data_IF_199501621639
#
_entry.id   IF_199501621639
#
_cell.length_a   1.000
_cell.length_b   1.000
_cell.length_c   1.000
_cell.angle_alpha   90.00
_cell.angle_beta   90.00
_cell.angle_gamma   90.00
#
_symmetry.space_group_name_H-M   'P 1'
#
loop_
_entity.id
_entity.type
_entity.pdbx_description
1 polymer ?
#
# COMPACT_ATOMS: atom_id res chain seq x y z
N UNK A 1 -22.17 11.67 -53.62
CA UNK A 1 -22.72 11.61 -51.97
C UNK A 1 -23.53 11.94 -51.72
N UNK A 2 -25.04 11.37 -52.70
CA UNK A 2 -26.44 11.72 -52.19
C UNK A 2 -27.01 10.56 -52.13
N UNK A 3 -26.57 9.25 -52.35
CA UNK A 3 -27.39 7.72 -52.41
C UNK A 3 -27.41 7.63 -51.31
N UNK A 4 -26.43 7.62 -50.66
CA UNK A 4 -26.40 6.94 -48.92
C UNK A 4 -27.45 7.35 -48.30
N UNK A 5 -28.36 8.20 -48.59
CA UNK A 5 -29.03 8.71 -47.45
C UNK A 5 -30.80 8.60 -47.06
N UNK A 6 -30.74 7.46 -48.00
CA UNK A 6 -32.28 7.01 -47.91
C UNK A 6 -32.50 5.62 -47.25
N UNK A 7 -31.76 5.53 -46.36
CA UNK A 7 -31.62 3.76 -45.81
C UNK A 7 -31.08 4.26 -44.53
N UNK A 8 -30.67 5.11 -43.71
CA UNK A 8 -31.15 5.50 -42.21
C UNK A 8 -32.35 4.71 -41.80
N UNK A 9 -32.80 4.17 -41.45
CA UNK A 9 -34.75 4.15 -40.66
C UNK A 9 -34.30 4.17 -39.17
N UNK A 10 -33.88 5.66 -38.95
CA UNK A 10 -33.72 5.89 -37.59
C UNK A 10 -35.46 6.26 -37.40
N UNK A 11 -36.19 5.23 -36.28
CA UNK A 11 -37.75 5.74 -35.97
C UNK A 11 -37.57 6.51 -35.03
N UNK A 12 -38.09 7.63 -34.84
CA UNK A 12 -37.99 7.99 -33.16
C UNK A 12 -39.75 8.68 -32.98
N UNK A 13 -40.24 8.45 -32.04
CA UNK A 13 -41.83 8.97 -32.07
C UNK A 13 -41.74 10.71 -31.91
N UNK A 14 -40.72 11.07 -31.74
CA UNK A 14 -41.00 12.63 -31.51
C UNK A 14 -40.13 13.46 -32.61
N UNK A 15 -39.22 13.03 -33.38
CA UNK A 15 -38.66 13.56 -34.59
C UNK A 15 -39.19 13.52 -36.41
N UNK A 16 -40.34 14.43 -36.53
CA UNK A 16 -40.03 13.89 -38.10
C UNK A 16 -39.38 13.52 -39.08
N UNK A 17 -39.32 12.66 -40.27
CA UNK A 17 -38.55 12.22 -40.71
C UNK A 17 -37.65 13.34 -41.67
N UNK A 18 -38.08 14.26 -41.61
CA UNK A 18 -37.87 15.68 -42.40
C UNK A 18 -36.44 16.57 -41.38
N UNK A 19 -36.70 16.42 -39.71
CA UNK A 19 -36.32 16.96 -39.24
C UNK A 19 -35.02 15.90 -38.85
N UNK A 20 -34.99 14.58 -39.14
CA UNK A 20 -33.90 13.82 -39.16
C UNK A 20 -32.81 13.88 -40.31
N UNK A 21 -33.66 14.05 -41.51
CA UNK A 21 -32.64 14.29 -42.81
C UNK A 21 -31.99 15.20 -42.50
N UNK A 22 -32.31 16.40 -41.96
CA UNK A 22 -31.37 17.85 -41.92
C UNK A 22 -30.74 17.40 -41.08
N UNK A 23 -30.97 16.84 -39.76
CA UNK A 23 -30.01 16.88 -38.46
C UNK A 23 -28.81 15.99 -39.36
N UNK A 24 -28.85 14.54 -40.26
CA UNK A 24 -27.63 14.04 -40.80
C UNK A 24 -27.00 15.01 -41.48
N UNK A 25 -27.49 15.65 -42.53
CA UNK A 25 -26.73 16.33 -43.20
C UNK A 25 -25.79 17.69 -42.56
N UNK A 26 -26.49 18.05 -41.44
CA UNK A 26 -25.87 19.12 -40.60
C UNK A 26 -24.74 18.70 -39.62
N UNK A 27 -24.84 17.18 -39.34
CA UNK A 27 -23.84 16.59 -38.61
C UNK A 27 -22.94 16.07 -39.03
N UNK A 28 -22.52 15.37 -40.81
CA UNK A 28 -22.15 15.16 -42.03
C UNK A 28 -20.70 16.48 -42.57
N UNK A 29 -21.91 17.47 -42.26
CA UNK A 29 -20.73 18.71 -42.40
C UNK A 29 -20.08 19.34 -41.70
N UNK A 30 -19.95 18.95 -40.38
CA UNK A 30 -19.29 18.81 -39.33
C UNK A 30 -17.75 18.22 -39.66
N UNK A 31 -17.26 18.92 -39.54
CA UNK A 31 -15.41 18.31 -39.66
C UNK A 31 -15.06 18.11 -37.98
N UNK A 32 -14.60 16.93 -37.93
CA UNK A 32 -13.56 16.96 -36.56
C UNK A 32 -13.00 17.86 -35.85
N UNK A 33 -12.19 18.69 -36.78
CA UNK A 33 -11.51 20.04 -36.14
C UNK A 33 -12.50 20.83 -34.87
N UNK A 34 -13.51 20.98 -35.25
CA UNK A 34 -14.73 21.67 -34.43
C UNK A 34 -15.72 21.18 -34.13
N UNK A 35 -16.30 20.32 -33.24
CA UNK A 35 -17.22 19.63 -32.98
C UNK A 35 -18.50 20.49 -32.37
N UNK A 36 -19.66 20.18 -33.71
CA UNK A 36 -20.47 21.11 -33.22
C UNK A 36 -21.28 21.16 -32.10
N UNK A 37 -21.51 22.38 -31.55
CA UNK A 37 -22.59 22.45 -30.43
C UNK A 37 -24.26 21.96 -30.61
N UNK A 38 -24.11 20.68 -29.70
CA UNK A 38 -25.67 20.20 -29.33
C UNK A 38 -26.82 21.24 -29.72
N UNK A 39 -26.58 22.49 -28.78
CA UNK A 39 -27.83 23.30 -28.78
C UNK A 39 -27.86 23.72 -29.73
N UNK A 40 -26.93 24.32 -30.73
CA UNK A 40 -27.04 25.60 -32.32
C UNK A 40 -27.78 23.79 -33.10
N UNK A 41 -27.55 22.86 -32.98
CA UNK A 41 -27.96 21.74 -33.73
C UNK A 41 -29.50 21.67 -33.63
N UNK A 42 -29.85 21.37 -32.49
CA UNK A 42 -31.06 21.05 -31.86
C UNK A 42 -32.07 22.58 -32.19
N UNK A 43 -31.71 23.95 -32.45
CA UNK A 43 -32.55 25.15 -32.52
C UNK A 43 -32.59 25.11 -34.09
N UNK A 44 -31.13 24.89 -35.09
CA UNK A 44 -31.49 25.11 -36.09
C UNK A 44 -32.29 23.45 -37.08
N UNK A 45 -32.48 22.57 -36.24
CA UNK A 45 -33.09 21.23 -37.12
C UNK A 45 -34.30 21.81 -36.52
N UNK A 46 -35.20 22.42 -35.64
CA UNK A 46 -36.20 22.82 -34.99
C UNK A 46 -37.15 23.98 -35.02
N UNK A 47 -36.36 24.60 -35.26
CA UNK A 47 -36.57 26.55 -35.86
C UNK A 47 -36.99 27.04 -34.63
N UNK A 48 -36.95 26.66 -33.32
CA UNK A 48 -37.33 26.49 -31.90
C UNK A 48 -36.47 26.91 -31.24
N UNK A 49 -35.79 28.57 -30.91
CA UNK A 49 -35.04 29.04 -30.02
C UNK A 49 -34.90 28.38 -28.69
N UNK A 50 -36.20 27.86 -28.04
CA UNK A 50 -36.05 27.22 -26.83
C UNK A 50 -35.37 25.98 -26.47
N UNK A 51 -35.85 25.71 -27.37
CA UNK A 51 -35.05 24.01 -27.25
C UNK A 51 -33.33 23.93 -27.36
N UNK A 52 -32.87 23.02 -26.67
CA UNK A 52 -31.73 22.53 -25.65
C UNK A 52 -31.39 21.17 -25.72
N UNK A 53 -29.96 20.86 -25.82
CA UNK A 53 -29.84 19.16 -26.04
C UNK A 53 -30.12 18.40 -24.71
N UNK A 54 -30.62 19.17 -23.79
CA UNK A 54 -31.72 18.84 -22.71
C UNK A 54 -33.23 17.86 -23.22
N UNK A 55 -34.14 18.97 -23.77
CA UNK A 55 -35.20 18.64 -23.96
C UNK A 55 -35.09 17.25 -24.94
N UNK A 56 -36.65 16.82 -25.32
CA UNK A 56 -37.10 15.83 -25.81
C UNK A 56 -36.17 15.40 -27.17
N UNK A 57 -36.54 16.65 -27.99
CA UNK A 57 -35.79 16.31 -28.95
C UNK A 57 -34.22 16.56 -29.17
N UNK A 58 -33.94 17.30 -28.57
CA UNK A 58 -32.22 17.59 -28.45
C UNK A 58 -31.76 16.22 -27.48
N UNK A 59 -32.28 14.98 -26.79
CA UNK A 59 -31.69 13.89 -26.32
C UNK A 59 -31.78 13.05 -27.72
N UNK A 60 -32.68 12.77 -28.48
CA UNK A 60 -33.01 12.45 -29.29
C UNK A 60 -31.85 12.62 -31.05
N UNK A 61 -31.72 13.96 -31.20
CA UNK A 61 -30.63 14.50 -31.91
C UNK A 61 -28.98 13.88 -31.39
N UNK A 62 -28.97 13.70 -30.05
CA UNK A 62 -27.35 13.36 -29.47
C UNK A 62 -27.63 11.46 -29.79
N UNK A 63 -28.40 11.28 -29.49
CA UNK A 63 -28.73 9.68 -29.55
C UNK A 63 -28.23 9.44 -31.30
N UNK A 64 -28.49 10.38 -32.20
CA UNK A 64 -28.75 9.62 -33.34
C UNK A 64 -27.35 10.23 -33.75
N UNK A 65 -26.09 11.09 -33.33
CA UNK A 65 -25.26 11.04 -33.24
C UNK A 65 -24.23 10.10 -32.81
N UNK A 66 -24.83 10.00 -31.83
CA UNK A 66 -23.68 8.76 -30.99
C UNK A 66 -24.02 7.28 -31.66
N UNK A 67 -25.01 6.84 -31.53
CA UNK A 67 -25.57 6.02 -32.26
C UNK A 67 -25.28 5.00 -33.71
N UNK A 68 -25.74 6.33 -34.77
CA UNK A 68 -25.38 6.09 -35.72
C UNK A 68 -24.62 6.70 -36.82
N UNK A 69 -24.07 7.99 -36.11
CA UNK A 69 -22.65 8.45 -36.70
C UNK A 69 -21.36 8.31 -36.10
N UNK A 70 -21.58 7.50 -34.75
CA UNK A 70 -20.01 7.68 -34.13
C UNK A 70 -19.83 8.90 -33.75
N UNK A 71 -20.57 9.84 -34.12
CA UNK A 71 -19.97 11.69 -33.67
C UNK A 71 -20.06 11.79 -32.00
N UNK A 72 -19.50 11.25 -30.73
CA UNK A 72 -19.83 11.96 -29.87
C UNK A 72 -19.67 13.60 -29.58
N UNK A 73 -20.64 14.28 -29.38
CA UNK A 73 -21.19 15.65 -29.02
C UNK A 73 -20.56 16.03 -27.74
N UNK A 74 -19.86 16.45 -27.43
CA UNK A 74 -19.23 16.96 -26.19
C UNK A 74 -20.56 18.00 -25.39
N UNK A 75 -20.53 17.56 -24.08
CA UNK A 75 -21.68 18.51 -23.53
C UNK A 75 -21.15 19.69 -23.35
N UNK A 76 -21.78 20.98 -23.22
CA UNK A 76 -21.40 22.71 -23.11
C UNK A 76 -20.44 22.73 -22.31
N UNK A 77 -20.24 21.63 -21.56
CA UNK A 77 -19.85 22.44 -19.73
C UNK A 77 -18.54 21.01 -19.76
N UNK A 78 -18.41 20.76 -20.68
CA UNK A 78 -16.71 20.04 -20.91
C UNK A 78 -15.91 20.55 -21.87
N UNK A 79 -14.89 20.84 -20.57
CA UNK A 79 -14.07 21.46 -20.47
C UNK A 79 -12.51 21.28 -21.12
N UNK A 80 -12.45 21.21 -22.50
CA UNK A 80 -11.20 20.42 -23.20
C UNK A 80 -10.04 21.47 -22.57
N UNK A 81 -9.08 21.13 -22.24
CA UNK A 81 -7.54 21.77 -21.58
C UNK A 81 -7.34 21.76 -23.03
N UNK A 82 -6.67 22.98 -23.96
CA UNK A 82 -5.51 22.55 -24.83
C UNK A 82 -4.21 22.17 -24.50
N UNK A 83 -4.23 21.00 -24.35
CA UNK A 83 -2.78 20.01 -24.12
C UNK A 83 -1.31 20.74 -24.98
N UNK A 84 -0.92 21.79 -24.92
CA UNK A 84 0.03 21.93 -26.33
C UNK A 84 0.95 20.37 -26.38
N UNK A 85 1.00 20.08 -27.65
CA UNK A 85 1.71 18.37 -28.01
C UNK A 85 3.13 19.66 -27.91
N UNK A 86 3.73 18.65 -27.66
CA UNK A 86 5.47 18.84 -27.18
C UNK A 86 5.94 19.14 -28.68
N UNK A 87 6.70 19.75 -29.53
CA UNK A 87 7.67 19.66 -30.60
C UNK A 87 8.71 18.68 -30.05
N UNK A 88 9.35 18.00 -31.58
CA UNK A 88 10.26 16.82 -31.41
C UNK A 88 11.44 17.15 -30.75
N UNK A 89 11.67 18.87 -30.61
CA UNK A 89 12.92 19.34 -30.74
C UNK A 89 13.06 19.19 -28.64
N UNK A 90 12.05 19.69 -28.63
CA UNK A 90 11.42 19.69 -27.14
C UNK A 90 11.34 18.43 -26.27
N UNK A 91 10.80 17.77 -27.23
CA UNK A 91 11.11 16.50 -26.39
C UNK A 91 12.87 15.52 -26.40
N UNK A 92 13.76 16.02 -27.28
CA UNK A 92 15.20 15.19 -27.31
C UNK A 92 15.80 15.98 -26.21
N UNK A 93 15.27 17.48 -25.61
CA UNK A 93 15.91 18.23 -24.71
C UNK A 93 15.18 17.56 -23.56
N UNK A 94 14.06 16.92 -23.35
CA UNK A 94 13.19 16.44 -22.24
C UNK A 94 14.48 15.24 -22.11
N UNK A 95 14.58 14.49 -22.98
CA UNK A 95 15.32 13.39 -22.94
C UNK A 95 16.88 13.16 -22.43
N UNK A 96 17.62 14.21 -22.88
CA UNK A 96 18.93 14.46 -22.60
C UNK A 96 18.86 14.66 -20.91
N UNK A 97 18.56 15.92 -20.28
CA UNK A 97 18.03 16.41 -19.52
C UNK A 97 17.76 15.87 -18.28
N UNK A 98 16.73 14.66 -18.53
CA UNK A 98 15.96 13.85 -17.84
C UNK A 98 16.65 13.66 -16.65
N UNK A 99 18.31 12.82 -16.99
CA UNK A 99 18.61 12.26 -15.64
C UNK A 99 19.68 13.37 -14.88
N UNK A 100 19.67 14.50 -15.41
CA UNK A 100 20.36 15.63 -14.89
C UNK A 100 18.97 16.23 -13.82
N UNK A 101 17.71 16.55 -14.45
CA UNK A 101 16.96 16.98 -13.40
C UNK A 101 16.35 16.21 -12.41
N UNK A 102 17.08 15.01 -12.05
CA UNK A 102 16.17 13.89 -11.28
C UNK A 102 14.94 13.91 -10.74
N UNK A 103 14.38 13.94 -12.14
CA UNK A 103 12.54 13.79 -11.80
C UNK A 103 12.16 15.04 -11.79
N UNK A 104 12.80 16.19 -10.92
CA UNK A 104 12.39 17.60 -10.66
C UNK A 104 11.31 18.37 -12.17
N UNK A 105 10.49 17.41 -12.14
CA UNK A 105 9.67 17.72 -13.67
C UNK A 105 9.44 18.76 -13.90
N UNK A 106 8.97 19.81 -12.77
CA UNK A 106 8.28 21.43 -13.37
C UNK A 106 9.87 22.30 -13.25
N UNK A 107 11.23 22.01 -12.77
CA UNK A 107 12.01 22.76 -13.22
C UNK A 107 12.99 22.27 -14.48
N UNK A 108 12.38 21.09 -14.84
CA UNK A 108 13.12 20.53 -16.20
C UNK A 108 12.16 21.18 -17.13
N UNK A 109 10.83 21.17 -16.86
CA UNK A 109 9.72 21.97 -17.69
C UNK A 109 9.59 24.00 -17.73
N UNK A 110 10.54 24.36 -16.77
CA UNK A 110 11.01 25.67 -16.87
C UNK A 110 11.94 25.72 -17.99
N UNK A 111 13.10 24.66 -17.75
CA UNK A 111 14.06 24.69 -18.42
C UNK A 111 13.58 24.69 -19.80
N UNK A 112 13.33 24.08 -19.88
CA UNK A 112 13.12 23.18 -21.78
C UNK A 112 11.82 24.43 -22.27
N UNK A 113 10.97 25.23 -21.59
CA UNK A 113 10.24 26.17 -21.94
C UNK A 113 10.88 27.98 -21.91
N UNK A 114 12.07 27.79 -20.99
CA UNK A 114 12.97 28.80 -21.07
C UNK A 114 12.20 29.88 -20.28
N UNK A 115 10.85 29.50 -19.38
CA UNK A 115 10.12 30.61 -18.14
C UNK A 115 9.96 29.89 -17.13
N UNK A 116 10.75 30.95 -16.18
CA UNK A 116 10.51 30.84 -14.52
C UNK A 116 8.71 30.63 -14.00
N UNK A 117 8.36 31.11 -14.54
CA UNK A 117 6.77 31.22 -14.03
C UNK A 117 5.46 30.15 -14.21
N UNK A 118 6.11 28.85 -14.91
CA UNK A 118 5.69 27.79 -15.29
C UNK A 118 5.26 27.40 -13.86
N UNK A 119 3.72 27.14 -13.82
CA UNK A 119 3.66 25.96 -12.33
C UNK A 119 2.45 24.96 -12.67
N UNK A 120 2.39 23.69 -11.91
CA UNK A 120 2.21 22.40 -12.15
C UNK A 120 1.04 22.54 -13.07
N UNK A 121 0.50 23.82 -12.74
CA UNK A 121 -1.37 24.00 -13.74
C UNK A 121 -1.15 23.74 -14.90
N UNK A 122 -0.24 24.22 -15.76
CA UNK A 122 -0.15 24.90 -16.83
C UNK A 122 -0.24 23.91 -17.70
N UNK A 123 -0.23 24.19 -18.95
CA UNK A 123 -0.66 23.04 -20.08
C UNK A 123 0.54 22.43 -20.59
N UNK A 124 1.56 23.44 -20.70
CA UNK A 124 3.09 23.08 -20.91
C UNK A 124 3.74 21.57 -19.62
N UNK A 125 3.48 21.97 -18.31
CA UNK A 125 3.76 20.94 -17.29
C UNK A 125 3.05 19.74 -17.84
N UNK A 126 1.64 19.65 -17.74
CA UNK A 126 0.78 18.47 -17.93
C UNK A 126 1.29 18.07 -19.52
N UNK A 127 2.14 18.62 -20.60
CA UNK A 127 2.67 17.86 -21.95
C UNK A 127 3.74 17.34 -21.48
N UNK A 128 4.75 18.00 -20.64
CA UNK A 128 5.81 17.35 -20.45
C UNK A 128 5.89 15.69 -19.54
N UNK A 129 4.99 16.27 -18.65
CA UNK A 129 4.18 14.89 -18.17
C UNK A 129 3.65 13.84 -18.34
N UNK A 130 2.69 14.22 -19.46
CA UNK A 130 2.07 13.65 -20.09
C UNK A 130 3.28 12.05 -21.67
N UNK A 131 4.20 13.29 -21.92
CA UNK A 131 5.38 12.85 -22.78
C UNK A 131 6.62 11.79 -22.02
N UNK A 132 6.62 11.87 -20.64
CA UNK A 132 7.67 11.10 -19.61
C UNK A 132 6.56 10.41 -19.46
N UNK A 133 5.24 9.98 -19.16
CA UNK A 133 4.41 9.01 -18.90
C UNK A 133 4.46 7.85 -19.38
N UNK A 134 4.49 8.12 -21.29
CA UNK A 134 4.36 8.02 -22.44
C UNK A 134 5.52 6.99 -22.52
N UNK A 135 6.96 7.30 -22.44
CA UNK A 135 8.10 7.12 -22.39
C UNK A 135 8.29 5.82 -21.08
N UNK A 136 8.51 6.12 -19.99
CA UNK A 136 8.56 5.25 -18.97
C UNK A 136 7.44 4.46 -18.52
N UNK A 137 6.21 3.75 -19.28
CA UNK A 137 5.25 3.55 -18.35
C UNK A 137 4.62 3.47 -17.29
N UNK A 138 4.69 4.65 -16.68
CA UNK A 138 4.79 4.73 -14.83
C UNK A 138 2.80 4.93 -15.28
N UNK A 139 2.43 4.34 -14.03
CA UNK A 139 0.72 3.91 -14.09
C UNK A 139 0.36 5.30 -13.33
N UNK A 140 1.20 6.06 -12.15
CA UNK A 140 0.41 7.48 -11.72
C UNK A 140 1.22 8.57 -11.65
N UNK A 141 0.38 10.16 -11.14
CA UNK A 141 1.39 10.52 -11.09
C UNK A 141 2.10 10.63 -9.39
N UNK A 142 1.09 10.07 -8.46
CA UNK A 142 1.88 9.81 -7.38
C UNK A 142 2.66 8.62 -7.12
N UNK A 143 3.43 8.00 -7.96
CA UNK A 143 4.62 7.41 -8.52
C UNK A 143 5.80 8.40 -8.61
N UNK A 144 5.52 9.39 -9.04
CA UNK A 144 7.02 10.55 -9.00
C UNK A 144 7.73 11.13 -7.84
N UNK A 145 6.11 11.30 -6.36
CA UNK A 145 6.70 11.57 -5.19
C UNK A 145 7.65 10.50 -4.93
N UNK A 146 7.88 9.51 -5.36
CA UNK A 146 8.19 7.95 -4.65
C UNK A 146 9.88 7.59 -5.63
N UNK A 147 9.55 7.99 -6.27
CA UNK A 147 11.17 7.66 -7.78
C UNK A 147 12.30 8.82 -6.64
N UNK A 148 12.24 10.17 -6.50
CA UNK A 148 13.52 10.86 -6.27
C UNK A 148 13.64 11.34 -4.78
N UNK A 149 13.66 9.99 -3.98
CA UNK A 149 14.61 10.54 -2.52
C UNK A 149 15.89 9.44 -2.15
N UNK A 150 16.73 9.73 -3.33
CA UNK A 150 18.08 9.47 -3.26
C UNK A 150 18.41 10.14 -1.30
N UNK A 151 17.53 8.94 -0.44
CA UNK A 151 17.58 8.75 1.23
C UNK A 151 19.51 9.14 1.60
N UNK A 152 20.00 9.07 0.42
CA UNK A 152 21.63 8.54 0.68
C UNK A 152 22.80 9.66 0.17
N UNK A 153 22.60 10.71 -1.04
CA UNK A 153 23.10 11.19 -1.35
C UNK A 153 23.32 12.66 -0.96
N UNK A 154 22.64 13.03 0.29
CA UNK A 154 22.84 14.34 0.28
C UNK A 154 23.36 14.32 1.69
N UNK A 155 24.11 15.34 2.07
CA UNK A 155 24.23 15.99 3.17
C UNK A 155 24.09 15.35 4.46
N UNK A 156 22.94 15.13 4.42
CA UNK A 156 21.75 14.79 5.88
C UNK A 156 20.68 13.73 5.43
N UNK A 157 20.43 12.78 6.31
CA UNK A 157 19.54 11.90 5.81
C UNK A 157 18.00 12.36 6.22
N UNK A 158 17.19 12.06 5.07
CA UNK A 158 15.38 12.47 4.80
C UNK A 158 15.08 11.31 5.34
N UNK A 159 13.57 11.35 6.82
CA UNK A 159 13.21 10.23 6.64
C UNK A 159 12.35 9.97 5.29
N UNK A 160 11.77 8.63 4.90
CA UNK A 160 10.64 8.46 4.22
C UNK A 160 9.27 8.97 4.49
N UNK A 161 8.86 9.78 3.60
CA UNK A 161 7.46 10.36 3.33
C UNK A 161 6.03 9.11 3.57
N UNK A 162 5.99 8.50 2.77
CA UNK A 162 5.15 7.14 2.54
C UNK A 162 5.67 5.66 2.84
N UNK A 163 5.27 5.16 2.84
CA UNK A 163 5.19 3.52 3.59
C UNK A 163 5.51 3.19 2.21
N UNK A 164 5.31 3.21 1.09
CA UNK A 164 5.91 2.65 -0.20
C UNK A 164 7.67 3.32 -0.19
N UNK A 165 8.05 4.64 0.23
CA UNK A 165 8.92 4.98 0.00
C UNK A 165 9.87 4.18 0.63
N UNK A 166 9.67 3.75 1.94
CA UNK A 166 9.69 3.00 3.26
C UNK A 166 10.29 1.42 2.74
N UNK A 167 9.52 0.81 2.19
CA UNK A 167 9.92 -0.39 1.33
C UNK A 167 10.91 0.04 0.58
N UNK A 168 10.63 0.96 -0.51
CA UNK A 168 12.09 0.98 -1.62
C UNK A 168 12.99 1.09 -0.41
N UNK A 169 13.50 2.19 0.34
CA UNK A 169 14.37 1.96 1.25
C UNK A 169 15.39 0.75 1.97
N UNK A 170 14.28 -0.05 2.53
CA UNK A 170 14.08 -1.32 3.34
C UNK A 170 14.98 -2.33 1.88
N UNK A 171 14.42 -2.39 0.79
CA UNK A 171 14.98 -3.43 -0.04
C UNK A 171 16.67 -2.71 -0.85
N UNK A 172 16.32 -1.58 -0.74
CA UNK A 172 17.73 -1.17 -1.20
C UNK A 172 19.07 -0.85 0.15
N UNK A 173 18.92 -1.20 0.91
CA UNK A 173 19.37 -1.43 2.61
C UNK A 173 19.45 -3.44 2.88
N UNK A 174 18.43 -3.49 2.69
CA UNK A 174 18.07 -4.85 2.98
C UNK A 174 17.91 -6.01 2.08
N UNK A 175 19.20 -6.44 1.52
CA UNK A 175 19.07 -7.96 -0.13
C UNK A 175 18.13 -8.74 -0.01
N UNK A 176 18.14 -8.98 1.74
CA UNK A 176 17.15 -10.29 1.78
C UNK A 176 15.77 -9.93 2.05
N UNK A 177 15.61 -8.49 1.91
CA UNK A 177 14.36 -8.51 1.77
C UNK A 177 13.46 -9.46 0.58
N UNK A 178 12.27 -10.33 1.25
CA UNK A 178 12.08 -10.65 -0.16
C UNK A 178 10.48 -10.17 -0.28
N UNK A 179 10.03 -8.97 0.18
CA UNK A 179 8.67 -8.46 0.17
C UNK A 179 8.67 -7.80 -1.27
N UNK A 180 7.27 -7.91 -1.90
CA UNK A 180 7.27 -7.04 -3.54
C UNK A 180 6.72 -5.93 -3.06
N UNK A 181 6.39 -4.98 -4.56
CA UNK A 181 5.35 -3.66 -4.20
C UNK A 181 3.89 -4.25 -4.24
N UNK A 182 4.04 -4.91 -4.88
CA UNK A 182 2.01 -5.61 -4.63
C UNK A 182 1.95 -6.31 -3.77
N UNK A 183 2.77 -6.52 -2.49
CA UNK A 183 2.62 -6.99 -0.89
C UNK A 183 2.09 -5.98 0.06
N UNK A 184 2.24 -4.49 -0.36
CA UNK A 184 1.73 -3.56 0.00
C UNK A 184 0.26 -3.46 0.34
N UNK A 185 -0.17 -4.23 -0.54
CA UNK A 185 -2.20 -4.27 -0.57
C UNK A 185 -2.08 -5.15 0.73
N UNK A 186 -1.60 -6.14 1.19
CA UNK A 186 -1.86 -6.49 2.67
C UNK A 186 -1.76 -5.47 3.70
N UNK A 187 -2.72 -5.43 4.22
CA UNK A 187 -3.00 -5.05 5.38
C UNK A 187 -1.80 -4.63 6.17
N UNK A 188 -1.19 -5.49 6.75
CA UNK A 188 -0.36 -6.09 7.91
C UNK A 188 1.11 -5.88 7.32
N UNK A 189 1.54 -5.37 5.97
CA UNK A 189 2.43 -5.32 5.58
C UNK A 189 2.45 -3.82 5.22
N UNK A 190 1.72 -3.47 4.65
CA UNK A 190 1.46 -1.57 5.06
C UNK A 190 1.35 -0.94 6.51
N UNK A 191 0.83 -1.92 7.32
CA UNK A 191 0.92 -1.38 8.80
C UNK A 191 2.53 -1.54 9.28
N UNK A 192 3.33 -2.46 8.89
CA UNK A 192 4.57 -2.30 9.50
C UNK A 192 5.53 -1.55 9.12
N UNK A 193 4.80 -1.22 7.09
CA UNK A 193 5.51 0.10 6.84
C UNK A 193 5.33 1.03 6.88
N UNK A 194 4.15 1.52 7.53
CA UNK A 194 4.19 2.60 8.40
C UNK A 194 4.53 2.74 9.85
N UNK A 195 4.76 1.52 10.43
CA UNK A 195 5.06 1.99 11.47
C UNK A 195 7.09 2.05 11.69
N UNK A 196 7.19 1.47 10.57
CA UNK A 196 9.07 1.90 10.37
C UNK A 196 9.02 2.72 10.12
N UNK A 197 8.41 3.46 8.87
CA UNK A 197 7.90 4.83 8.83
C UNK A 197 8.27 5.76 9.81
N UNK A 198 7.43 5.54 10.57
CA UNK A 198 7.11 6.72 12.08
C UNK A 198 8.28 6.22 13.00
N UNK A 199 9.55 5.07 13.06
CA UNK A 199 10.50 5.03 13.47
C UNK A 199 11.49 5.25 12.92
N UNK A 200 11.48 5.78 11.98
CA UNK A 200 12.60 6.48 10.89
C UNK A 200 12.45 8.03 11.11
N UNK A 201 10.71 8.52 11.90
CA UNK A 201 11.13 9.47 11.64
C UNK A 201 11.19 10.61 13.19
N UNK A 202 11.35 9.41 13.84
CA UNK A 202 11.75 9.67 15.10
C UNK A 202 12.62 10.88 15.49
N UNK A 203 12.75 11.69 15.83
CA UNK A 203 13.94 12.95 16.47
C UNK A 203 15.25 12.08 16.87
N UNK A 204 15.08 11.38 17.98
CA UNK A 204 16.51 10.75 18.22
C UNK A 204 17.39 9.83 17.17
N UNK A 205 16.73 9.58 16.45
CA UNK A 205 17.02 8.82 15.45
C UNK A 205 17.62 9.86 14.42
N UNK A 206 16.74 10.46 13.84
CA UNK A 206 17.54 11.63 12.66
C UNK A 206 18.84 12.47 13.19
N UNK A 207 18.61 12.58 14.81
CA UNK A 207 20.04 13.81 14.90
C UNK A 207 20.82 12.57 15.05
N UNK A 208 20.72 11.22 15.60
CA UNK A 208 22.31 10.22 15.66
C UNK A 208 22.86 10.13 13.92
N UNK A 209 21.67 9.95 13.09
CA UNK A 209 22.33 9.48 11.62
C UNK A 209 22.69 10.64 11.01
N UNK A 210 22.07 11.79 11.44
CA UNK A 210 22.96 13.10 10.59
C UNK A 210 24.23 13.29 11.75
N UNK A 211 24.23 12.78 12.81
CA UNK A 211 25.76 13.25 13.56
C UNK A 211 26.94 12.29 13.13
N UNK A 212 26.65 11.72 11.95
CA UNK A 212 27.80 10.70 10.73
C UNK A 212 28.11 11.33 9.85
N UNK A 213 29.10 11.83 9.71
CA UNK A 213 29.59 12.82 8.26
C UNK A 213 29.70 12.03 7.45
N UNK A 214 30.63 10.29 7.72
CA UNK A 214 30.97 9.86 6.47
C UNK A 214 29.57 9.24 5.83
N UNK A 215 29.58 8.90 4.93
CA UNK A 215 28.28 7.97 3.69
C UNK A 215 28.23 6.98 4.41
N UNK A 216 29.77 6.01 4.45
CA UNK A 216 30.12 4.65 4.82
C UNK A 216 29.22 3.98 6.19
N UNK A 217 29.43 5.04 7.36
CA UNK A 217 28.90 4.79 8.51
C UNK A 217 27.48 4.71 8.78
N UNK A 218 26.81 6.00 8.11
CA UNK A 218 25.45 6.35 8.29
C UNK A 218 24.63 5.53 7.37
N UNK A 219 25.50 4.41 6.35
CA UNK A 219 24.75 3.77 5.46
C UNK A 219 24.67 1.86 6.07
N UNK A 220 25.77 2.07 6.81
CA UNK A 220 25.75 0.82 8.13
C UNK A 220 25.11 1.30 9.14
N UNK A 221 24.95 2.15 9.62
CA UNK A 221 23.99 2.24 10.93
C UNK A 221 22.50 2.23 10.34
N UNK A 222 22.16 2.54 9.03
CA UNK A 222 20.82 2.96 8.57
C UNK A 222 20.87 1.03 8.34
N UNK A 223 21.07 0.91 7.45
CA UNK A 223 21.01 -0.72 7.08
C UNK A 223 21.14 -1.67 8.33
N UNK A 224 21.90 -1.68 9.56
CA UNK A 224 21.97 -2.37 10.50
C UNK A 224 20.20 -2.00 11.11
N UNK A 225 20.17 -0.79 11.90
CA UNK A 225 18.51 -0.64 12.32
C UNK A 225 17.65 -0.88 11.35
N UNK A 226 17.44 -0.62 10.49
CA UNK A 226 16.12 -0.97 9.94
C UNK A 226 16.06 -2.46 9.61
N UNK A 227 17.10 -3.70 8.88
CA UNK A 227 17.09 -4.80 9.32
C UNK A 227 16.92 -5.53 10.62
N UNK A 228 16.87 -4.62 11.62
CA UNK A 228 16.23 -4.96 13.17
C UNK A 228 15.14 -5.00 13.64
N UNK A 229 14.59 -3.45 12.83
CA UNK A 229 12.98 -3.28 12.94
C UNK A 229 12.26 -3.35 11.68
N UNK A 230 12.16 -3.61 10.53
CA UNK A 230 11.29 -3.80 9.23
C UNK A 230 10.32 -4.53 10.13
N UNK A 231 10.32 -5.89 10.12
CA UNK A 231 8.88 -7.17 10.71
C UNK A 231 8.78 -6.85 11.88
N UNK A 232 8.78 -5.71 12.88
CA UNK A 232 8.45 -5.83 14.02
C UNK A 232 7.48 -4.49 14.21
N UNK A 233 6.39 -4.22 13.87
CA UNK A 233 5.40 -3.16 14.37
C UNK A 233 4.66 -2.81 15.88
N UNK A 234 5.62 -3.42 16.33
CA UNK A 234 4.91 -3.46 18.19
C UNK A 234 6.59 -2.75 18.94
N UNK A 235 6.94 -2.14 18.49
CA UNK A 235 8.21 -1.83 19.03
C UNK A 235 7.91 -0.56 20.57
N UNK A 236 8.58 -0.70 21.97
CA UNK A 236 8.00 0.49 22.87
C UNK A 236 9.10 1.37 22.77
N UNK A 237 9.00 2.71 23.33
CA UNK A 237 9.99 3.62 22.66
C UNK A 237 11.56 2.89 23.76
N UNK A 238 11.22 2.73 24.58
CA UNK A 238 12.46 2.14 25.09
C UNK A 238 13.12 1.44 24.31
N UNK A 239 12.27 -0.04 23.84
CA UNK A 239 12.98 -0.99 22.84
C UNK A 239 13.69 -0.28 21.42
N UNK A 240 13.09 0.91 21.21
CA UNK A 240 13.77 1.36 20.10
C UNK A 240 14.79 2.18 20.37
N UNK A 241 14.94 2.84 21.91
CA UNK A 241 16.12 3.45 22.07
C UNK A 241 17.25 2.26 22.70
N UNK A 242 17.26 1.21 23.18
CA UNK A 242 17.73 0.45 23.16
C UNK A 242 18.63 -0.31 21.77
N UNK A 243 17.45 -0.48 20.02
CA UNK A 243 17.86 -0.71 19.30
C UNK A 243 19.02 0.50 18.81
N UNK A 244 18.77 1.51 19.20
CA UNK A 244 19.43 2.85 18.27
C UNK A 244 20.53 2.56 19.22
N UNK A 245 20.93 2.26 20.48
CA UNK A 245 22.15 1.85 20.99
C UNK A 245 22.86 1.02 20.87
N UNK A 246 22.89 -0.01 20.08
CA UNK A 246 23.02 -1.56 19.99
C UNK A 246 23.78 -0.86 18.56
N UNK A 247 22.64 -0.67 17.37
CA UNK A 247 23.12 -0.13 16.33
C UNK A 247 24.37 1.02 15.95
N UNK A 248 24.47 1.92 17.51
CA UNK A 248 25.63 2.86 17.56
C UNK A 248 27.10 2.38 17.74
N UNK A 249 26.87 1.26 18.62
CA UNK A 249 27.94 0.10 19.15
C UNK A 249 28.71 -0.58 17.92
N UNK A 250 27.75 -1.49 17.03
CA UNK A 250 28.68 -1.47 15.34
C UNK A 250 28.73 -0.66 14.41
N UNK A 251 28.65 0.52 14.29
CA UNK A 251 29.41 1.90 13.57
C UNK A 251 30.32 2.10 14.73
N UNK A 252 30.76 1.56 16.24
CA UNK A 252 31.74 1.69 16.51
C UNK A 252 32.11 0.59 16.78
N UNK A 253 32.15 -0.73 16.62
CA UNK A 253 32.98 -1.30 16.15
C UNK A 253 33.85 -1.61 14.79
N UNK A 254 33.26 -1.20 13.79
CA UNK A 254 33.13 -0.98 12.37
C UNK A 254 34.90 0.09 12.49
N UNK A 255 34.47 1.27 13.00
CA UNK A 255 35.82 2.24 13.40
C UNK A 255 36.55 1.78 14.31
N UNK A 256 36.86 0.70 15.14
CA UNK A 256 37.85 0.17 15.90
C UNK A 256 38.49 -0.34 14.98
N UNK A 257 37.80 -1.35 14.36
CA UNK A 257 38.76 -2.43 13.23
C UNK A 257 39.28 -1.61 12.10
N UNK A 258 38.71 -0.35 11.97
CA UNK A 258 39.36 0.59 10.57
C UNK A 258 40.77 0.97 11.37
N UNK A 259 40.37 1.57 12.89
CA UNK A 259 41.59 1.75 13.79
C UNK A 259 42.72 0.88 13.50
N UNK A 260 41.78 -0.58 14.03
CA UNK A 260 42.88 -1.25 14.29
C UNK A 260 43.44 -1.55 12.94
N UNK A 261 43.29 -1.57 11.69
CA UNK A 261 43.76 -2.02 10.38
C UNK A 261 44.98 -0.76 10.15
N UNK A 262 44.35 0.11 10.40
CA UNK A 262 45.48 1.43 10.10
C UNK A 262 47.04 1.26 10.72
N UNK A 263 46.67 0.96 12.21
CA UNK A 263 47.90 0.65 13.10
C UNK A 263 48.65 -0.54 13.05
N UNK A 264 48.21 -1.17 11.99
CA UNK A 264 48.91 -2.62 12.03
C UNK A 264 49.57 -2.32 10.41
N UNK A 265 48.93 -1.68 10.01
CA UNK A 265 50.15 -1.49 8.67
C UNK A 265 50.98 -0.49 8.75
N UNK A 266 50.88 0.77 9.81
CA UNK A 266 51.89 1.34 10.29
C UNK A 266 53.01 0.36 11.07
N UNK A 267 52.35 -0.41 11.84
CA UNK A 267 53.07 -1.25 12.55
C UNK A 267 54.49 -2.64 11.47
N UNK A 268 53.45 -2.91 10.69
CA UNK A 268 54.04 -3.26 9.13
C UNK A 268 55.46 -2.98 8.53
N UNK A 269 54.83 -1.45 8.40
CA UNK A 269 55.86 -0.71 7.94
C UNK A 269 57.35 -0.58 8.67
N UNK A 270 56.96 -0.29 9.97
CA UNK A 270 57.94 0.14 10.77
C UNK A 270 58.47 -1.20 11.00
N UNK A 271 58.37 -2.42 10.85
CA UNK A 271 58.93 -3.55 10.99
C UNK A 271 60.08 -4.01 9.82
N UNK A 272 59.51 -3.13 8.65
CA UNK A 272 60.46 -2.88 7.13
C UNK A 272 61.64 -2.42 7.18
N UNK A 273 61.48 -1.36 8.08
CA UNK A 273 62.43 -0.32 8.37
C UNK A 273 63.53 -0.72 9.70
N UNK A 274 64.57 -1.62 9.29
CA UNK A 274 65.16 -2.45 10.06
C UNK A 274 65.98 -1.06 10.94
N UNK A 275 65.63 -0.11 11.74
CA UNK A 275 66.87 0.74 12.51
C UNK A 275 66.54 0.31 14.16
N UNK A 276 67.31 0.19 15.32
CA UNK A 276 67.03 -0.13 16.70
C UNK A 276 66.11 1.52 17.50
N UNK A 277 66.03 2.79 17.05
CA UNK A 277 65.23 3.17 17.26
C UNK A 277 63.35 3.26 17.36
N UNK A 278 63.40 2.06 16.41
CA UNK A 278 61.93 1.87 15.86
C UNK A 278 61.67 0.69 16.63
N UNK A 279 62.19 0.15 17.56
CA UNK A 279 61.61 -1.13 18.25
C UNK A 279 60.81 -0.26 19.26
N UNK A 280 61.05 0.58 20.35
CA UNK A 280 60.38 1.74 21.11
C UNK A 280 58.94 2.28 20.55
N UNK A 281 59.24 2.67 19.23
CA UNK A 281 57.76 2.76 18.39
C UNK A 281 56.56 1.80 18.35
N UNK A 282 57.56 0.68 17.59
CA UNK A 282 56.82 -0.65 17.47
C UNK A 282 56.09 -1.01 18.72
N UNK A 283 56.87 -1.13 20.09
CA UNK A 283 56.33 -1.55 21.36
C UNK A 283 54.68 -0.38 21.67
N UNK A 284 54.76 0.47 21.54
CA UNK A 284 53.45 1.86 22.01
C UNK A 284 53.01 1.42 20.73
N UNK A 285 52.83 1.04 19.49
CA UNK A 285 51.52 0.91 18.52
C UNK A 285 51.07 -0.33 19.02
N UNK A 286 52.17 -1.66 19.44
CA UNK A 286 51.42 -2.92 20.15
C UNK A 286 50.78 -2.65 21.13
N UNK A 287 50.96 -1.95 22.35
CA UNK A 287 50.52 -1.35 23.14
C UNK A 287 48.61 -0.76 23.04
N UNK A 288 48.73 0.41 22.16
CA UNK A 288 47.70 0.82 21.01
C UNK A 288 47.08 -0.26 20.65
N UNK A 289 47.38 -1.08 19.82
CA UNK A 289 46.54 -1.79 19.68
C UNK A 289 45.74 -3.08 20.55
N UNK A 290 46.59 -3.32 21.61
CA UNK A 290 46.08 -3.99 22.61
C UNK A 290 45.13 -3.23 23.08
N UNK A 291 45.16 -2.13 24.02
CA UNK A 291 43.90 -0.87 24.02
C UNK A 291 42.80 -0.91 23.20
N UNK A 292 42.42 -0.89 21.69
CA UNK A 292 41.88 -1.45 20.81
C UNK A 292 41.23 -2.17 20.61
N UNK A 293 41.83 -3.38 20.66
CA UNK A 293 41.44 -4.54 21.12
C UNK A 293 40.26 -4.78 22.10
N UNK A 294 40.75 -4.23 23.66
CA UNK A 294 40.37 -4.20 24.99
C UNK A 294 39.06 -3.48 24.92
N UNK A 295 39.00 -2.34 23.72
CA UNK A 295 38.13 -1.27 23.60
C UNK A 295 36.71 -2.28 22.52
N UNK A 296 37.28 -2.78 21.53
CA UNK A 296 36.45 -3.71 21.21
C UNK A 296 35.45 -4.64 21.61
N UNK A 297 36.45 -5.27 22.73
CA UNK A 297 35.57 -6.59 23.45
C UNK A 297 34.76 -5.58 24.83
N UNK A 298 34.99 -4.71 24.63
CA UNK A 298 34.19 -3.89 25.50
C UNK A 298 33.05 -3.32 25.15
N UNK A 299 33.32 -2.56 24.07
CA UNK A 299 32.03 -2.47 22.76
C UNK A 299 31.39 -3.97 22.24
N UNK A 300 31.59 -5.09 21.95
CA UNK A 300 30.83 -6.15 21.74
C UNK A 300 30.39 -6.46 23.08
N UNK A 301 30.75 -6.44 24.10
CA UNK A 301 29.46 -6.69 25.28
C UNK A 301 28.65 -6.00 25.97
N UNK A 302 28.92 -4.48 25.52
CA UNK A 302 27.96 -3.56 25.39
C UNK A 302 26.66 -4.17 24.18
N UNK A 303 27.02 -4.49 23.30
CA UNK A 303 26.22 -4.96 22.16
C UNK A 303 25.38 -6.08 22.10
N UNK A 304 26.12 -7.16 23.16
CA UNK A 304 25.35 -8.57 23.56
C UNK A 304 24.56 -8.45 24.61
N UNK A 305 25.04 -7.52 25.62
CA UNK A 305 23.98 -7.22 26.68
C UNK A 305 22.66 -6.53 26.48
N UNK A 306 22.80 -5.57 25.55
CA UNK A 306 21.56 -4.36 24.73
C UNK A 306 20.75 -5.76 24.01
N UNK A 307 21.15 -6.84 23.23
CA UNK A 307 20.44 -7.87 22.68
C UNK A 307 19.72 -8.84 23.35
N UNK A 308 20.81 -9.14 24.45
CA UNK A 308 20.06 -9.91 25.47
C UNK A 308 19.16 -9.36 25.58
N UNK A 309 19.07 -7.92 26.62
CA UNK A 309 18.16 -7.78 27.36
C UNK A 309 16.32 -7.26 26.43
N UNK A 310 16.87 -6.92 25.02
CA UNK A 310 16.12 -6.72 24.33
C UNK A 310 15.22 -8.26 24.37
N UNK A 311 15.81 -9.10 23.77
CA UNK A 311 15.32 -10.62 23.90
C UNK A 311 14.67 -10.98 24.99
N UNK A 312 15.24 -10.39 26.00
CA UNK A 312 14.24 -11.17 27.57
C UNK A 312 12.90 -10.57 27.87
N UNK A 313 13.04 -8.62 27.21
CA UNK A 313 12.04 -8.01 27.22
C UNK A 313 10.80 -8.53 26.51
N UNK A 314 10.99 -8.54 25.06
CA UNK A 314 9.96 -9.69 23.71
C UNK A 314 9.59 -10.58 24.67
N UNK A 315 10.38 -11.80 25.05
CA UNK A 315 10.05 -13.06 25.75
C UNK A 315 8.81 -12.65 26.53
N UNK A 316 9.33 -11.78 27.65
CA UNK A 316 8.27 -11.32 28.85
C UNK A 316 6.85 -11.34 28.23
N UNK A 317 7.22 -10.10 26.96
CA UNK A 317 6.09 -9.83 26.63
C UNK A 317 4.71 -10.57 25.98
N UNK A 318 5.85 -11.32 25.08
CA UNK A 318 4.95 -12.46 24.25
C UNK A 318 4.43 -13.61 25.10
N UNK A 319 4.62 -13.73 26.06
CA UNK A 319 4.35 -14.85 27.54
C UNK A 319 3.35 -14.36 28.41
N UNK A 320 3.01 -13.45 28.41
CA UNK A 320 1.95 -11.80 28.68
C UNK A 320 0.91 -12.38 27.96
N UNK A 321 1.01 -11.96 26.64
CA UNK A 321 0.01 -12.44 25.54
C UNK A 321 -0.30 -13.49 25.13
N UNK A 322 0.62 -14.66 25.64
CA UNK A 322 0.30 -16.24 25.33
C UNK A 322 -0.73 -16.38 27.14
N UNK A 323 -0.55 -16.06 27.65
CA UNK A 323 -1.46 -15.82 28.77
C UNK A 323 -2.62 -15.39 29.03
N UNK A 324 -2.90 -14.22 28.29
CA UNK A 324 -3.73 -13.40 28.11
C UNK A 324 -4.62 -14.36 27.03
N UNK A 325 -4.50 -14.81 26.07
CA UNK A 325 -4.95 -15.25 24.68
C UNK A 325 -5.73 -16.83 25.63
N UNK A 326 -3.99 -17.30 26.44
CA UNK A 326 -4.82 -18.89 26.93
C UNK A 326 -6.06 -18.22 28.00
N UNK A 327 -6.28 -17.30 28.82
CA UNK A 327 -7.83 -17.09 29.57
C UNK A 327 -8.91 -17.17 28.40
N UNK A 328 -8.72 -16.35 27.36
CA UNK A 328 -9.75 -16.05 26.69
C UNK A 328 -10.33 -17.86 25.90
N UNK A 329 -9.33 -18.42 25.68
CA UNK A 329 -9.56 -19.48 24.82
C UNK A 329 -10.47 -20.26 25.96
N UNK A 330 -9.67 -20.30 27.21
CA UNK A 330 -10.31 -21.20 28.30
C UNK A 330 -11.74 -20.65 28.90
N UNK A 331 -12.10 -19.04 28.52
CA UNK A 331 -12.88 -18.70 28.84
C UNK A 331 -14.22 -19.57 28.01
N UNK A 332 -14.19 -19.33 26.47
CA UNK A 332 -14.76 -19.83 25.32
C UNK A 332 -14.53 -21.38 25.69
N UNK A 333 -13.74 -22.33 25.53
CA UNK A 333 -14.45 -23.25 25.90
C UNK A 333 -15.02 -23.77 27.56
N UNK A 334 -14.87 -23.03 28.18
CA UNK A 334 -16.08 -23.20 29.20
C UNK A 334 -17.43 -22.69 28.93
N UNK A 335 -17.78 -21.82 28.46
CA UNK A 335 -19.03 -21.36 27.43
C UNK A 335 -19.69 -22.54 26.48
N UNK A 336 -18.82 -22.99 25.95
CA UNK A 336 -19.31 -24.13 24.72
C UNK A 336 -19.97 -25.20 25.82
N UNK A 337 -18.74 -25.56 27.25
CA UNK A 337 -19.09 -26.80 27.83
C UNK A 337 -20.68 -26.03 28.58
N UNK A 338 -20.87 -25.23 28.97
CA UNK A 338 -22.20 -24.90 29.51
C UNK A 338 -23.54 -24.87 28.47
N UNK A 339 -23.10 -24.43 27.41
CA UNK A 339 -24.33 -24.74 26.44
C UNK A 339 -24.15 -26.23 26.48
N UNK A 340 -23.50 -26.77 26.23
CA UNK A 340 -23.43 -28.11 26.22
C UNK A 340 -24.40 -29.24 26.82
N UNK A 341 -23.66 -28.47 28.08
CA UNK A 341 -24.33 -29.14 29.54
C UNK A 341 -26.33 -28.69 29.01
N UNK A 342 -26.46 -27.42 28.91
CA UNK A 342 -27.85 -26.92 28.70
C UNK A 342 -28.43 -27.44 27.19
N UNK A 343 -28.13 -27.77 26.68
CA UNK A 343 -28.38 -28.71 25.52
C UNK A 343 -28.69 -30.19 26.19
N UNK A 344 -27.76 -31.00 26.57
CA UNK A 344 -28.17 -32.58 27.41
C UNK A 344 -29.14 -32.61 27.87
N UNK A 345 -29.56 -31.38 29.35
CA UNK A 345 -30.93 -31.39 30.29
C UNK A 345 -31.95 -31.10 29.50
N UNK A 346 -32.14 -30.41 28.39
CA UNK A 346 -32.75 -30.16 27.72
C UNK A 346 -33.52 -31.82 26.60
N UNK A 347 -32.67 -32.15 26.42
CA UNK A 347 -32.82 -33.41 25.55
C UNK A 347 -33.09 -34.52 26.53
N UNK A 348 -32.53 -34.48 27.87
CA UNK A 348 -32.94 -35.50 29.22
C UNK A 348 -34.41 -35.21 29.64
N UNK A 349 -34.65 -33.69 29.47
CA UNK A 349 -36.17 -33.49 29.93
C UNK A 349 -37.15 -34.33 28.36
N UNK A 350 -36.76 -33.79 27.43
CA UNK A 350 -37.75 -34.28 25.96
C UNK A 350 -37.57 -35.56 26.44
N UNK A 351 -36.96 -36.55 26.45
CA UNK A 351 -37.09 -37.93 27.01
C UNK A 351 -37.76 -38.82 28.58
N UNK A 352 -37.61 -37.64 28.96
CA UNK A 352 -38.51 -37.83 30.19
C UNK A 352 -40.22 -37.59 30.08
N UNK A 353 -40.32 -36.43 29.00
CA UNK A 353 -41.69 -36.19 28.89
C UNK A 353 -42.64 -37.58 27.77
N UNK A 354 -41.46 -37.89 27.04
CA UNK A 354 -42.12 -39.11 25.82
C UNK A 354 -42.18 -40.23 26.88
N UNK A 355 -41.14 -40.40 27.87
CA UNK A 355 -41.21 -41.54 28.54
C UNK A 355 -42.20 -41.35 29.54
N UNK A 356 -43.00 -40.41 30.22
CA UNK A 356 -44.16 -40.30 30.78
C UNK A 356 -45.50 -39.40 29.34
N UNK A 357 -45.26 -39.50 28.06
CA UNK A 357 -46.51 -39.85 27.44
C UNK A 357 -46.70 -41.24 27.05
N UNK A 358 -45.76 -41.93 26.91
CA UNK A 358 -45.58 -43.49 26.92
C UNK A 358 -46.56 -44.33 28.22
N UNK A 359 -45.61 -43.97 29.55
CA UNK A 359 -46.37 -44.16 30.41
C UNK A 359 -48.14 -43.68 30.63
N UNK A 360 -48.42 -42.67 30.23
CA UNK A 360 -49.84 -42.21 30.49
C UNK A 360 -50.57 -43.28 29.14
N UNK A 361 -49.66 -43.41 27.93
CA UNK A 361 -50.91 -44.61 27.13
C UNK A 361 -50.77 -45.80 27.51
N UNK A 362 -49.61 -46.59 28.23
CA UNK A 362 -49.66 -47.73 29.15
C UNK A 362 -50.93 -47.81 30.22
N UNK A 363 -51.03 -46.77 31.03
CA UNK A 363 -51.68 -46.35 31.87
C UNK A 363 -53.43 -46.08 31.52
N UNK A 364 -53.67 -45.71 30.25
CA UNK A 364 -54.98 -45.39 29.64
C UNK A 364 -55.29 -46.34 28.97
N UNK A 365 -55.04 -47.57 28.68
CA UNK A 365 -54.39 -48.89 27.98
C UNK A 365 -56.17 -49.66 29.07
N UNK A 366 -56.86 -49.36 29.33
CA UNK A 366 -57.84 -49.87 30.33
C UNK A 366 -58.57 -50.99 29.15
N UNK A 367 -58.42 -50.78 27.46
CA UNK A 367 -59.18 -51.70 26.90
C UNK A 367 -58.29 -53.03 27.04
N UNK A 368 -56.86 -53.13 27.29
CA UNK A 368 -56.23 -54.14 27.42
C UNK A 368 -56.01 -54.42 28.74
N UNK A 369 -56.54 -53.90 29.77
CA UNK A 369 -56.32 -53.94 31.00
C UNK A 369 -58.52 -54.93 30.95
N UNK A 370 -59.29 -54.53 30.38
CA UNK A 370 -60.60 -55.20 29.93
C UNK A 370 -60.44 -56.23 29.28
N UNK A 371 -59.58 -56.28 28.33
CA UNK A 371 -58.87 -57.86 28.00
C UNK A 371 -58.85 -58.95 28.98
N UNK A 372 -57.57 -58.01 29.58
CA UNK A 372 -56.95 -59.16 30.37
C UNK A 372 -57.68 -59.36 31.61
N UNK A 373 -58.46 -58.52 32.12
CA UNK A 373 -59.37 -58.77 33.73
C UNK A 373 -61.02 -59.34 33.27
N UNK A 374 -61.03 -59.87 31.71
CA UNK A 374 -62.34 -60.59 31.83
C UNK A 374 -63.45 -60.10 31.01
N UNK A 375 -63.39 -58.72 31.07
CA UNK A 375 -64.95 -57.88 30.74
C UNK A 375 -65.34 -58.03 29.30
N UNK A 376 -66.37 -58.64 29.24
CA UNK A 376 -67.67 -58.58 28.48
C UNK A 376 -67.18 -58.62 26.81
N UNK A 377 -66.82 -59.41 26.12
CA UNK A 377 -67.10 -59.08 24.51
C UNK A 377 -68.81 -58.53 23.98
N UNK A 378 -68.56 -57.87 22.89
CA UNK A 378 -69.78 -57.36 22.51
C UNK A 378 -70.87 -58.09 22.19
N UNK A 379 -70.79 -60.08 22.25
CA UNK A 379 -71.28 -60.78 22.28
C UNK A 379 -72.31 -60.88 23.42
N UNK A 380 -71.46 -61.22 24.53
CA UNK A 380 -71.92 -61.43 26.18
C UNK A 380 -72.83 -60.35 26.59
N UNK A 381 -72.46 -58.93 25.98
CA UNK A 381 -73.92 -58.24 26.20
C UNK A 381 -74.77 -57.98 25.77
N UNK A 382 -74.98 -58.58 24.21
CA UNK A 382 -75.74 -58.38 23.18
C UNK A 382 -76.58 -59.57 23.01
N UNK A 383 -76.05 -60.87 24.10
CA UNK A 383 -76.37 -62.09 24.22
C UNK A 383 -76.68 -62.87 25.64
N UNK A 384 -76.55 -61.74 26.74
CA UNK A 384 -76.75 -62.15 27.89
C UNK A 384 -77.66 -61.94 28.88
#
# INVERSE_FOLDING_TARGET
MNEAYNDIDFTSDVLTDEEIKKAVKLLLEASDKNPPNLKKITQDITGDPKQSGRTKKGREVKRLSEDYLGINIPSSHEYHTKVPELSTEKQQTVDANLPRFAGRLLDLTRFVFNNVKITNLHGEYRAVEHYVKSIHKLKSPTDRKVIDQNFMDGDEFQSPSTPLLTLRLVKKLVPTCRLDEDDLRKSKIEFMMSRCRDYLQDRHFLIKVNSYLDTTRRELFLSSFIKQVYDKPDLTEEERDQYLAACSEIVMQHDINARLEDINEITKHITETSDSEVANFKMGFVEKSKDQNDAYDKSRKRYEAAMKNLTTIRSKKLDNHKEEQMSIVQLYTWLTEEKNRKRFARVAEARREEVKKSYKKFNDCDSLKAEIWGGLSEHEVLNG
#
